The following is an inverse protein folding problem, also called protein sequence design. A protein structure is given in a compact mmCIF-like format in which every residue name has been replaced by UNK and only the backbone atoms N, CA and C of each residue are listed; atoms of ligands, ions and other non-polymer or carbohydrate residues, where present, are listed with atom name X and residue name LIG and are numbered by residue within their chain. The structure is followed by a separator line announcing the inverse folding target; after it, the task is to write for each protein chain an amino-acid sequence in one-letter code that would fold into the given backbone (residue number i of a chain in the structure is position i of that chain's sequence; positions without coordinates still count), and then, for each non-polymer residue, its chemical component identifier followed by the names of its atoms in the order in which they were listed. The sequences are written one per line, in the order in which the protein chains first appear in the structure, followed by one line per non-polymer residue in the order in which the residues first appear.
data_IF_041176826669
#
_entry.id   IF_041176826669
#
_cell.length_a   1.000
_cell.length_b   1.000
_cell.length_c   1.000
_cell.angle_alpha   90.00
_cell.angle_beta   90.00
_cell.angle_gamma   90.00
#
_symmetry.space_group_name_H-M   'P 1'
#
loop_
_entity.id
_entity.type
_entity.pdbx_description
1 polymer ?
#
# COMPACT_ATOMS: atom_id res chain seq x y z
N UNK A 1 -9.70 19.86 -11.50
CA UNK A 1 -9.88 19.73 -9.99
C UNK A 1 -8.15 19.60 -9.66
N UNK A 2 -7.95 21.03 -8.78
CA UNK A 2 -6.37 20.53 -8.58
C UNK A 2 -6.18 19.16 -7.54
N UNK A 3 -5.37 18.44 -7.79
CA UNK A 3 -5.29 16.95 -7.14
C UNK A 3 -4.08 18.10 -5.68
N UNK A 4 -4.39 17.75 -4.79
CA UNK A 4 -4.12 18.34 -3.39
C UNK A 4 -2.73 16.90 -3.55
N UNK A 5 -1.51 17.16 -3.95
CA UNK A 5 -0.25 16.82 -4.37
C UNK A 5 0.03 16.79 -2.93
N UNK A 6 -0.33 16.16 -2.03
CA UNK A 6 0.88 16.27 -0.34
C UNK A 6 2.33 15.69 -0.80
N UNK A 7 3.48 16.38 -0.35
CA UNK A 7 4.75 16.20 -0.26
C UNK A 7 4.74 14.73 0.06
N UNK A 8 5.92 13.84 0.22
CA UNK A 8 5.95 13.50 1.05
C UNK A 8 6.01 13.19 2.59
N UNK A 9 6.36 14.07 2.84
CA UNK A 9 6.60 14.47 4.50
C UNK A 9 4.95 14.42 5.14
N UNK A 10 4.49 15.72 4.14
CA UNK A 10 2.83 15.38 4.32
C UNK A 10 2.21 14.02 4.15
N UNK A 11 2.63 13.28 3.53
CA UNK A 11 1.70 11.90 3.48
C UNK A 11 2.25 11.15 4.30
N UNK A 12 3.60 11.13 4.71
CA UNK A 12 3.79 10.19 5.97
C UNK A 12 3.36 10.94 7.29
N UNK A 13 3.11 11.98 7.71
CA UNK A 13 2.31 12.53 8.66
C UNK A 13 1.04 12.19 8.76
N UNK A 14 0.05 12.38 7.36
CA UNK A 14 -1.14 11.89 7.32
C UNK A 14 -1.34 10.31 7.92
N UNK A 15 -0.11 9.54 7.66
CA UNK A 15 -0.62 8.31 7.90
C UNK A 15 -0.40 8.15 9.37
N UNK A 16 0.60 9.01 10.07
CA UNK A 16 0.82 8.85 11.70
C UNK A 16 -0.12 9.81 12.42
N UNK A 17 -0.93 10.68 11.93
CA UNK A 17 -2.13 11.29 12.22
C UNK A 17 -3.08 10.09 12.29
N UNK A 18 -3.70 9.14 11.86
CA UNK A 18 -4.80 8.75 11.87
C UNK A 18 -4.77 7.78 13.29
N UNK A 19 -3.88 7.84 14.16
CA UNK A 19 -3.91 6.90 15.48
C UNK A 19 -3.29 8.67 16.49
N UNK A 20 -4.20 8.38 17.75
CA UNK A 20 -3.28 9.23 18.77
C UNK A 20 -2.17 9.31 19.09
N UNK A 21 -1.49 10.28 19.46
CA UNK A 21 -0.10 10.50 19.37
C UNK A 21 0.77 9.74 20.07
N UNK A 22 -0.41 8.63 21.33
CA UNK A 22 0.57 7.59 22.50
C UNK A 22 0.37 6.44 21.28
N UNK A 23 0.09 6.40 20.47
CA UNK A 23 0.11 5.18 19.39
C UNK A 23 1.41 5.52 17.97
N UNK A 24 1.90 6.70 18.50
CA UNK A 24 2.96 6.90 17.27
C UNK A 24 4.53 7.54 18.09
N UNK A 25 5.46 6.73 17.00
CA UNK A 25 6.83 6.89 17.13
C UNK A 25 7.11 5.98 18.37
N UNK A 26 6.89 5.22 18.93
CA UNK A 26 7.00 4.09 19.92
C UNK A 26 8.39 3.37 19.27
N UNK A 27 9.25 3.37 20.53
CA UNK A 27 10.24 2.38 20.53
C UNK A 27 10.04 1.05 20.77
N UNK A 28 9.99 0.45 19.46
CA UNK A 28 10.24 -1.41 19.47
C UNK A 28 11.83 -1.72 19.38
N UNK A 29 11.84 -2.62 20.20
CA UNK A 29 13.53 -3.22 19.80
C UNK A 29 14.62 -1.95 20.08
N UNK A 30 15.11 -1.99 18.80
CA UNK A 30 16.40 -1.09 18.45
C UNK A 30 15.47 -0.20 17.42
N UNK A 31 14.50 0.15 16.98
CA UNK A 31 13.74 0.48 16.13
C UNK A 31 12.37 1.27 16.91
N UNK A 32 12.37 2.63 15.80
CA UNK A 32 10.86 3.38 16.40
C UNK A 32 10.04 2.97 15.37
N UNK A 33 8.92 2.41 15.66
CA UNK A 33 7.86 2.23 15.32
C UNK A 33 6.99 3.48 14.30
N UNK A 34 6.51 3.95 13.61
CA UNK A 34 5.70 4.80 13.30
C UNK A 34 4.43 5.16 13.69
N UNK A 35 3.75 3.84 13.99
CA UNK A 35 2.50 3.91 14.39
C UNK A 35 2.45 2.55 14.85
N UNK A 36 1.95 2.32 16.12
CA UNK A 36 1.24 1.07 17.03
C UNK A 36 -0.48 0.96 16.16
N UNK A 37 -1.10 -0.07 15.93
CA UNK A 37 -2.19 -0.28 15.67
C UNK A 37 -2.62 -0.63 16.61
N UNK A 38 -4.44 -0.50 16.61
CA UNK A 38 -5.48 -0.61 17.89
C UNK A 38 -4.98 -2.29 18.40
N UNK A 39 -4.75 -3.18 17.66
CA UNK A 39 -4.88 -4.61 17.83
C UNK A 39 -2.90 -4.86 17.85
N UNK A 40 -2.41 -4.08 18.34
CA UNK A 40 -0.79 -4.20 18.47
C UNK A 40 -0.02 -4.38 17.20
N UNK A 41 -0.27 -4.34 16.10
CA UNK A 41 0.46 -4.37 14.84
C UNK A 41 0.86 -3.11 14.60
N UNK A 42 2.25 -3.54 13.91
CA UNK A 42 2.96 -2.18 13.96
C UNK A 42 3.19 -1.64 12.56
N UNK A 43 2.64 -0.56 11.99
CA UNK A 43 2.71 -0.17 10.72
C UNK A 43 3.75 0.98 10.21
N UNK A 44 4.61 0.29 9.18
CA UNK A 44 5.62 1.53 9.25
C UNK A 44 5.39 2.19 8.11
N UNK A 45 5.51 3.45 7.80
CA UNK A 45 5.62 4.45 6.62
C UNK A 45 6.60 4.75 6.08
N UNK A 46 6.51 4.16 4.69
CA UNK A 46 7.57 4.36 3.92
C UNK A 46 7.42 5.05 2.53
N UNK A 47 8.10 6.09 2.06
CA UNK A 47 7.98 6.69 0.71
C UNK A 47 9.47 6.72 0.54
N UNK A 48 10.93 6.61 0.92
CA UNK A 48 12.03 6.16 -0.23
C UNK A 48 12.53 5.01 0.28
N UNK A 49 13.50 4.57 -0.56
CA UNK A 49 13.78 3.34 -0.86
C UNK A 49 14.50 2.61 0.15
N UNK A 50 14.48 1.98 1.03
CA UNK A 50 15.05 1.07 2.12
C UNK A 50 15.82 -0.06 2.21
N UNK A 51 17.63 -0.06 2.08
CA UNK A 51 18.32 -1.05 2.12
C UNK A 51 17.40 -2.68 2.49
N UNK A 52 18.07 -3.45 1.79
CA UNK A 52 17.49 -5.25 2.51
C UNK A 52 17.48 -5.55 4.03
N UNK A 53 18.58 -4.94 4.53
CA UNK A 53 19.03 -5.26 5.91
C UNK A 53 18.62 -4.33 6.32
N UNK A 54 17.97 -2.92 6.40
CA UNK A 54 17.36 -2.02 7.14
C UNK A 54 15.92 -2.90 7.05
N UNK A 55 15.06 -3.47 6.33
CA UNK A 55 13.58 -3.86 6.62
C UNK A 55 13.95 -5.05 7.04
N UNK A 56 14.76 -6.09 6.98
CA UNK A 56 15.09 -7.05 7.85
C UNK A 56 15.04 -6.74 9.56
N UNK A 57 16.12 -5.59 9.58
CA UNK A 57 16.17 -5.33 10.69
C UNK A 57 14.90 -4.81 11.24
N UNK A 58 14.12 -4.10 10.76
CA UNK A 58 12.41 -3.73 11.57
C UNK A 58 12.00 -4.75 11.34
N UNK A 59 11.84 -5.82 10.44
CA UNK A 59 10.67 -6.74 10.64
C UNK A 59 11.13 -8.04 11.82
N UNK A 60 12.58 -8.24 11.79
CA UNK A 60 12.36 -8.43 13.09
C UNK A 60 12.68 -7.80 14.57
N UNK A 61 12.67 -6.75 14.37
CA UNK A 61 12.55 -6.33 16.03
C UNK A 61 10.54 -6.11 16.21
N UNK A 62 10.26 -5.97 15.07
CA UNK A 62 8.92 -4.86 15.42
C UNK A 62 8.22 -6.62 15.43
N UNK A 63 8.07 -7.78 14.54
CA UNK A 63 7.67 -9.05 14.25
C UNK A 63 6.22 -8.84 14.03
N UNK A 64 5.79 -8.75 14.60
CA UNK A 64 3.64 -8.53 14.29
C UNK A 64 3.50 -6.86 13.69
N UNK A 65 3.40 -6.75 12.46
CA UNK A 65 3.80 -5.41 11.55
C UNK A 65 3.62 -5.45 10.09
N UNK A 66 3.03 -4.65 9.34
CA UNK A 66 2.64 -4.34 7.99
C UNK A 66 3.72 -2.99 7.67
N UNK A 67 3.85 -2.31 6.26
CA UNK A 67 4.37 -1.39 5.66
C UNK A 67 3.14 -0.71 4.93
N UNK A 68 3.34 0.16 4.94
CA UNK A 68 3.00 1.27 4.10
C UNK A 68 3.28 2.26 3.19
N UNK A 69 3.78 1.68 1.79
CA UNK A 69 5.08 2.20 0.72
C UNK A 69 3.83 3.29 0.18
N UNK A 70 4.69 4.24 -0.11
CA UNK A 70 4.01 5.37 -1.24
C UNK A 70 3.78 5.28 -2.67
N UNK A 71 3.26 4.50 -3.22
CA UNK A 71 2.58 4.06 -4.50
C UNK A 71 2.45 5.64 -5.45
N UNK A 72 1.98 6.50 -4.83
CA UNK A 72 1.17 7.47 -5.91
C UNK A 72 1.83 8.25 -6.64
N UNK A 73 3.33 8.51 -6.73
CA UNK A 73 4.03 8.60 -7.89
C UNK A 73 3.98 7.69 -8.85
N UNK A 74 4.21 6.62 -8.78
CA UNK A 74 4.57 5.42 -9.83
C UNK A 74 3.10 5.24 -10.69
N UNK A 75 1.68 5.12 -9.77
CA UNK A 75 0.35 5.19 -10.21
C UNK A 75 0.13 6.16 -10.92
N UNK A 76 0.53 7.47 -10.13
CA UNK A 76 -0.06 8.59 -11.30
C UNK A 76 0.96 9.34 -12.25
N UNK A 77 1.99 8.33 -12.11
CA UNK A 77 2.67 8.68 -13.84
C UNK A 77 2.37 7.22 -14.41
N UNK A 78 1.25 6.26 -14.57
CA UNK A 78 1.30 5.04 -15.19
C UNK A 78 2.63 4.38 -15.19
N UNK A 79 3.60 4.48 -14.37
CA UNK A 79 4.53 3.27 -13.88
C UNK A 79 4.08 2.14 -13.34
N UNK A 80 3.30 2.48 -12.21
CA UNK A 80 2.57 1.61 -11.61
C UNK A 80 0.96 1.33 -12.21
N UNK A 81 0.32 0.54 -13.25
CA UNK A 81 -1.13 0.26 -13.86
C UNK A 81 -1.54 -0.81 -13.30
N UNK A 82 -3.08 -0.84 -12.95
CA UNK A 82 -3.73 -1.88 -12.82
C UNK A 82 -4.71 -2.53 -13.59
N UNK A 83 -4.38 -3.63 -14.17
CA UNK A 83 -4.39 -4.39 -15.40
C UNK A 83 -5.62 -4.98 -15.77
N UNK A 84 -6.05 -5.55 -14.48
CA UNK A 84 -7.41 -6.57 -14.74
C UNK A 84 -7.87 -6.80 -12.68
N UNK A 85 -9.71 -6.38 -12.64
CA UNK A 85 -9.75 -7.30 -11.39
C UNK A 85 -10.68 -7.89 -11.92
N UNK A 86 -11.13 -9.09 -10.88
CA UNK A 86 -11.57 -9.95 -11.03
C UNK A 86 -11.59 -10.72 -9.35
N UNK A 87 -12.87 -10.91 -9.24
CA UNK A 87 -13.02 -12.41 -7.79
C UNK A 87 -11.73 -11.52 -6.47
N UNK A 88 -12.15 -10.22 -6.44
CA UNK A 88 -11.52 -9.41 -5.26
C UNK A 88 -10.03 -9.74 -5.52
N UNK A 89 -9.38 -9.92 -6.82
CA UNK A 89 -7.84 -9.93 -6.53
C UNK A 89 -7.93 -8.68 -7.95
N UNK A 90 -6.59 -8.08 -7.97
CA UNK A 90 -6.24 -7.07 -9.03
C UNK A 90 -4.94 -7.46 -9.36
N UNK A 91 -4.44 -7.82 -10.42
CA UNK A 91 -3.01 -7.67 -11.41
C UNK A 91 -3.00 -6.21 -11.93
N UNK A 92 -1.70 -5.98 -11.45
CA UNK A 92 -0.83 -5.23 -11.86
C UNK A 92 0.22 -5.14 -12.66
N UNK A 93 1.23 -4.02 -13.29
CA UNK A 93 2.19 -4.01 -13.88
C UNK A 93 2.98 -2.78 -13.38
N UNK A 94 4.20 -3.09 -13.03
CA UNK A 94 4.95 -2.21 -12.25
C UNK A 94 6.58 -1.61 -13.03
N UNK A 95 6.22 -0.70 -13.85
CA UNK A 95 7.68 -0.53 -15.00
C UNK A 95 8.59 -0.29 -13.63
N UNK A 96 9.77 -0.29 -13.52
CA UNK A 96 10.81 0.26 -12.69
C UNK A 96 10.34 -0.20 -11.06
N UNK A 97 10.02 -1.26 -10.84
CA UNK A 97 9.36 -1.68 -9.39
C UNK A 97 10.77 -1.15 -8.54
N UNK A 98 10.23 -1.06 -7.02
CA UNK A 98 11.04 -0.71 -6.10
C UNK A 98 11.52 -2.18 -6.02
N UNK A 99 12.94 -2.76 -6.47
CA UNK A 99 13.56 -4.29 -5.66
C UNK A 99 13.13 -4.59 -4.28
N UNK A 100 13.33 -3.41 -3.54
CA UNK A 100 13.67 -3.93 -1.91
C UNK A 100 11.99 -3.97 -1.74
N UNK A 101 11.32 -4.31 -1.94
CA UNK A 101 9.49 -4.37 -1.70
C UNK A 101 9.63 -5.92 -1.73
N UNK A 102 10.16 -6.87 -2.80
CA UNK A 102 10.71 -8.18 -2.60
C UNK A 102 11.19 -8.62 -1.51
N UNK A 103 12.37 -7.94 -0.72
CA UNK A 103 12.94 -8.17 0.50
C UNK A 103 12.06 -8.62 1.89
N UNK A 104 10.56 -7.28 1.17
CA UNK A 104 9.70 -7.53 2.18
C UNK A 104 9.02 -9.15 2.81
N UNK A 105 8.96 -9.49 4.45
CA UNK A 105 8.23 -10.69 4.55
C UNK A 105 7.13 -10.51 5.11
N UNK A 106 7.09 -9.52 5.57
CA UNK A 106 5.43 -9.13 5.90
C UNK A 106 4.95 -8.43 5.60
N UNK A 107 3.40 -8.37 5.68
CA UNK A 107 2.20 -7.76 4.13
C UNK A 107 3.08 -6.02 3.99
N UNK A 108 3.08 -5.79 2.67
CA UNK A 108 3.16 -4.61 2.27
C UNK A 108 1.56 -4.18 1.14
N UNK A 109 1.86 -2.92 1.65
CA UNK A 109 0.54 -2.08 1.38
C UNK A 109 1.14 -1.13 0.03
N UNK A 110 0.85 -0.97 -1.05
CA UNK A 110 1.00 0.60 -1.94
C UNK A 110 0.07 1.33 -1.56
N UNK A 111 -0.05 2.34 -1.31
CA UNK A 111 -0.80 3.36 -1.15
C UNK A 111 -0.85 4.49 -2.38
N UNK A 112 -2.23 4.30 -3.36
CA UNK A 112 -2.42 4.74 -4.44
C UNK A 112 -2.80 5.86 -4.80
N UNK A 113 -3.05 6.12 -3.76
CA UNK A 113 -4.50 7.13 -3.47
C UNK A 113 -5.47 7.32 -3.80
N UNK A 114 -5.95 8.39 -5.24
CA UNK A 114 -7.37 8.12 -5.93
C UNK A 114 -6.95 7.00 -7.03
N UNK A 115 -8.21 6.33 -7.26
CA UNK A 115 -8.52 5.14 -7.99
C UNK A 115 -8.98 6.13 -9.03
N UNK A 116 -8.61 6.13 -10.54
CA UNK A 116 -9.39 6.48 -11.53
C UNK A 116 -10.32 7.97 -10.79
N UNK A 117 -11.13 8.58 -11.60
CA UNK A 117 -12.05 9.72 -11.76
C UNK A 117 -13.24 9.69 -10.59
N UNK A 118 -13.21 8.46 -9.53
CA UNK A 118 -14.15 7.85 -8.56
C UNK A 118 -13.82 8.61 -6.97
N UNK A 119 -12.41 9.09 -7.37
CA UNK A 119 -11.95 9.97 -6.24
C UNK A 119 -11.81 8.84 -4.49
N UNK A 120 -12.38 7.63 -5.01
CA UNK A 120 -11.90 6.82 -3.77
C UNK A 120 -10.74 6.50 -3.61
N UNK A 121 -9.91 7.15 -2.88
CA UNK A 121 -8.42 6.60 -1.77
C UNK A 121 -8.37 4.89 -1.89
N UNK A 122 -7.29 4.54 -2.56
CA UNK A 122 -6.83 3.02 -2.00
C UNK A 122 -5.40 2.46 -2.07
N UNK A 123 -5.17 1.21 -1.34
CA UNK A 123 -4.29 0.94 -1.18
C UNK A 123 -4.26 -0.77 -1.92
N UNK A 124 -3.31 -1.07 -2.39
CA UNK A 124 -2.97 -2.19 -2.81
C UNK A 124 -1.87 -3.35 -2.54
N UNK A 125 -2.42 -4.43 -1.44
CA UNK A 125 -1.96 -5.20 -0.78
C UNK A 125 -1.41 -5.63 -1.52
N UNK A 126 0.31 -5.96 -1.75
CA UNK A 126 0.69 -6.95 -2.98
C UNK A 126 0.87 -7.95 -2.40
N UNK A 127 0.21 -9.00 -3.03
CA UNK A 127 0.63 -10.20 -2.47
C UNK A 127 1.87 -11.23 -3.64
N UNK A 128 1.51 -11.01 -4.75
CA UNK A 128 2.85 -11.42 -5.35
C UNK A 128 3.61 -9.84 -6.42
N UNK A 129 4.89 -10.03 -5.97
CA UNK A 129 5.76 -9.23 -7.66
C UNK A 129 6.81 -10.07 -8.08
N UNK A 130 6.40 -10.32 -9.57
CA UNK A 130 7.40 -11.12 -10.06
C UNK A 130 8.56 -10.10 -10.55
N UNK A 131 9.76 -10.37 -10.98
CA UNK A 131 11.09 -9.72 -11.32
C UNK A 131 10.55 -9.02 -12.62
N UNK A 132 9.75 -9.27 -13.33
CA UNK A 132 9.26 -8.51 -14.75
C UNK A 132 8.16 -7.16 -14.53
N UNK A 133 8.33 -7.16 -12.83
CA UNK A 133 7.33 -6.12 -12.36
C UNK A 133 5.81 -6.61 -12.34
N UNK A 134 5.26 -7.99 -13.27
CA UNK A 134 3.98 -8.07 -12.95
C UNK A 134 3.53 -8.83 -11.53
N UNK A 135 2.18 -8.33 -10.94
CA UNK A 135 2.16 -9.06 -9.97
C UNK A 135 0.38 -9.14 -9.74
N UNK A 136 0.09 -9.63 -8.60
CA UNK A 136 -1.33 -9.32 -7.98
C UNK A 136 -1.59 -8.97 -6.36
N UNK A 137 -2.73 -9.11 -6.02
CA UNK A 137 -2.99 -8.80 -4.58
C UNK A 137 -4.51 -8.15 -4.57
N UNK A 138 -4.92 -7.72 -3.92
CA UNK A 138 -5.96 -7.17 -3.40
C UNK A 138 -6.00 -5.51 -3.09
N UNK A 139 -7.79 -4.99 -3.57
CA UNK A 139 -7.16 -3.28 -2.83
C UNK A 139 -8.23 -3.10 -1.94
N UNK A 140 -7.83 -2.50 -0.86
CA UNK A 140 -8.35 -1.63 0.24
C UNK A 140 -8.28 -0.41 0.19
N UNK A 141 -10.02 0.04 0.83
CA UNK A 141 -10.03 1.77 1.15
C UNK A 141 -9.59 2.07 2.39
N UNK A 142 -8.48 3.53 1.96
CA UNK A 142 -7.93 4.48 2.78
C UNK A 142 -8.72 4.31 4.17
N UNK A 143 -10.22 4.26 4.20
CA UNK A 143 -11.14 4.38 5.61
C UNK A 143 -11.29 2.87 5.81
N UNK A 144 -11.32 1.54 5.42
CA UNK A 144 -11.11 0.47 5.87
C UNK A 144 -9.31 0.18 6.57
N UNK A 145 -8.28 0.64 5.73
CA UNK A 145 -7.47 0.74 7.16
C UNK A 145 -7.20 1.50 7.69
N UNK A 146 -7.92 2.68 7.63
CA UNK A 146 -8.02 3.84 8.74
C UNK A 146 -8.73 3.46 10.07
N UNK A 147 -9.97 2.50 10.36
CA UNK A 147 -10.95 2.06 10.87
C UNK A 147 -10.15 1.06 11.50
N UNK A 148 -8.96 0.09 10.96
CA UNK A 148 -8.41 -1.07 11.60
C UNK A 148 -7.67 -0.54 12.64
N UNK A 149 -7.27 0.66 12.16
CA UNK A 149 -5.48 1.15 12.77
C UNK A 149 -6.09 1.70 14.18
N UNK A 150 -7.23 2.12 14.10
CA UNK A 150 -7.81 2.91 15.20
C UNK A 150 -8.47 2.11 16.43
N UNK A 151 -9.63 1.19 15.53
CA UNK A 151 -10.15 0.45 16.22
C UNK A 151 -10.28 -1.26 16.44
N UNK A 152 -9.09 -1.87 15.68
CA UNK A 152 -9.03 -3.10 15.38
C UNK A 152 -9.55 -4.07 14.71
N UNK A 153 -10.89 -3.43 14.59
CA UNK A 153 -11.60 -3.75 13.90
C UNK A 153 -11.14 -4.57 12.28
N UNK A 154 -11.08 -5.49 11.50
CA UNK A 154 -10.89 -6.71 10.75
C UNK A 154 -10.74 -5.53 9.51
N UNK A 155 -9.48 -5.27 8.34
CA UNK A 155 -9.67 -5.16 7.15
C UNK A 155 -9.95 -6.40 6.60
N UNK A 156 -10.93 -5.50 5.47
CA UNK A 156 -11.82 -6.01 4.39
C UNK A 156 -11.14 -5.73 3.06
N UNK A 157 -10.73 -6.72 1.94
CA UNK A 157 -10.56 -6.02 1.16
C UNK A 157 -11.70 -6.07 0.16
N UNK A 158 -11.46 -5.13 -0.86
CA UNK A 158 -12.98 -4.65 -2.08
C UNK A 158 -13.14 -6.44 -2.69
N UNK A 159 -14.57 -6.67 -2.42
CA UNK A 159 -14.65 -7.81 -3.63
C UNK A 159 -15.33 -7.19 -4.90
N UNK A 160 -15.91 -6.02 -4.89
CA UNK A 160 -16.51 -5.61 -6.39
C UNK A 160 -15.63 -3.65 -6.36
N UNK A 161 -15.08 -2.99 -7.39
CA UNK A 161 -14.75 -1.68 -7.19
C UNK A 161 -16.13 -0.90 -7.28
N UNK A 162 -15.44 0.68 -6.71
CA UNK A 162 -16.56 1.40 -5.91
C UNK A 162 -17.33 1.53 -7.37
N UNK A 163 -18.73 1.96 -7.68
CA UNK A 163 -18.98 2.56 -8.79
C UNK A 163 -18.34 4.00 -8.80
N UNK A 164 -18.29 3.66 -10.58
CA UNK A 164 -17.44 5.09 -11.39
C UNK A 164 -16.08 4.94 -11.14
N UNK A 165 -15.13 3.83 -10.20
CA UNK A 165 -14.06 3.40 -10.67
C UNK A 165 -13.91 2.85 -11.57
N UNK A 166 -13.15 2.60 -13.06
CA UNK A 166 -12.81 2.14 -13.63
C UNK A 166 -11.17 1.96 -13.49
N UNK A 167 -10.53 0.46 -13.04
CA UNK A 167 -9.73 0.11 -13.72
C UNK A 167 -9.50 0.31 -15.01
N UNK A 168 -8.51 0.80 -16.05
CA UNK A 168 -8.33 0.98 -17.38
C UNK A 168 -8.19 -0.47 -17.73
N UNK A 169 -8.99 -1.12 -18.12
CA UNK A 169 -8.60 -2.80 -18.74
C UNK A 169 -7.91 -2.41 -19.73
N UNK A 170 -6.48 -2.43 -19.84
CA UNK A 170 -5.82 -2.49 -20.84
C UNK A 170 -6.32 -3.52 -21.47
N UNK A 171 -6.55 -3.87 -23.09
CA UNK A 171 -7.11 -4.76 -23.40
C UNK A 171 -6.59 -5.74 -23.88
N UNK A 172 -6.71 -7.00 -23.11
CA UNK A 172 -6.23 -8.17 -23.52
C UNK A 172 -6.41 -8.66 -25.03
N UNK A 173 -5.54 -8.15 -26.12
CA UNK A 173 -5.86 -8.37 -27.20
C UNK A 173 -5.08 -9.73 -26.96
N UNK A 174 -6.53 -10.49 -27.01
CA UNK A 174 -5.94 -12.05 -26.80
C UNK A 174 -5.03 -12.53 -28.12
N UNK A 175 -3.65 -12.97 -28.35
CA UNK A 175 -3.20 -13.37 -29.20
C UNK A 175 -3.61 -14.62 -28.58
N UNK A 176 -4.24 -15.11 -29.10
CA UNK A 176 -4.84 -16.53 -30.15
C UNK A 176 -4.01 -17.02 -31.16
N UNK A 177 -3.11 -17.66 -31.20
CA UNK A 177 -2.35 -18.46 -32.51
C UNK A 177 -1.53 -19.47 -31.32
#
# INVERSE_FOLDING_TARGET
MSSLSYSSTQWHDYWKSVVPATQREQRRGNHIADVIAADGCVVEIQHASMSPTKIMGRELDHGHMLWIWDGRSAYASGALSLTAFADGIVRFRWKNQRRNLRTCRRPCFLDLWALGECGVRMLLKVDVLNEDGTGSGQLFTHHSMRLWMVSGLPRSPLAELPEGCNIPLAVLTAAVA
#
